data_IF_076506576414
#
_entry.id   IF_076506576414
#
_cell.length_a   1.000
_cell.length_b   1.000
_cell.length_c   1.000
_cell.angle_alpha   90.00
_cell.angle_beta   90.00
_cell.angle_gamma   90.00
#
_symmetry.space_group_name_H-M   'P 1'
#
loop_
_entity.id
_entity.type
_entity.pdbx_description
1 polymer ?
#
# COMPACT_ATOMS: atom_id res chain seq x y z
N UNK A 1 -3.82 -3.15 -19.06
CA UNK A 1 -4.15 -3.15 -17.41
C UNK A 1 -4.47 -1.68 -16.64
N UNK A 2 -4.74 -2.04 -15.89
CA UNK A 2 -5.41 -0.18 -15.04
C UNK A 2 -5.85 -1.23 -13.60
N UNK A 3 -5.41 -0.66 -12.65
CA UNK A 3 -6.20 -0.73 -11.45
C UNK A 3 -6.59 0.32 -10.60
N UNK A 4 -7.54 0.26 -10.21
CA UNK A 4 -8.32 1.09 -8.88
C UNK A 4 -9.11 1.04 -7.61
N UNK A 5 -9.39 2.78 -6.89
CA UNK A 5 -9.72 2.63 -5.59
C UNK A 5 -10.18 3.79 -5.64
N UNK A 6 -11.59 4.43 -4.41
CA UNK A 6 -11.99 5.60 -4.28
C UNK A 6 -12.52 5.55 -3.30
N UNK A 7 -13.35 7.13 -3.00
CA UNK A 7 -12.53 7.42 -1.42
C UNK A 7 -13.61 8.63 -0.73
N UNK A 8 -13.24 9.07 -0.48
CA UNK A 8 -14.27 10.45 0.44
C UNK A 8 -14.00 10.49 2.31
N UNK A 9 -14.61 11.82 2.78
CA UNK A 9 -14.69 13.42 2.54
C UNK A 9 -14.76 13.66 3.91
N UNK A 10 -15.19 15.30 3.33
CA UNK A 10 -15.91 16.07 4.65
C UNK A 10 -15.06 16.67 5.62
N UNK A 11 -15.04 18.08 5.99
CA UNK A 11 -15.96 19.16 6.00
C UNK A 11 -16.60 19.83 7.33
N UNK A 12 -16.52 20.89 7.84
CA UNK A 12 -16.16 22.05 7.91
C UNK A 12 -16.54 22.89 8.96
N UNK A 13 -16.72 24.39 9.00
CA UNK A 13 -16.47 25.22 9.80
C UNK A 13 -15.86 26.06 11.10
N UNK A 14 -15.47 27.13 11.58
CA UNK A 14 -15.86 28.22 11.84
C UNK A 14 -16.38 28.40 13.75
N UNK A 15 -16.49 29.69 14.26
CA UNK A 15 -15.92 30.95 14.00
C UNK A 15 -15.37 31.76 14.76
N UNK A 16 -14.74 33.06 14.87
CA UNK A 16 -14.75 33.90 16.09
C UNK A 16 -14.41 34.01 17.29
N UNK A 17 -13.83 35.25 17.76
CA UNK A 17 -13.35 36.53 17.32
C UNK A 17 -12.88 37.38 18.01
N UNK A 18 -12.02 38.36 18.30
CA UNK A 18 -11.08 39.24 18.53
C UNK A 18 -11.40 39.44 20.20
N UNK A 19 -10.01 40.01 21.22
CA UNK A 19 -10.00 41.01 21.77
C UNK A 19 -8.98 40.99 22.97
N UNK A 20 -7.67 41.68 22.14
CA UNK A 20 -6.73 42.52 22.90
C UNK A 20 -6.85 43.65 23.84
N UNK A 21 -6.71 43.99 24.92
CA UNK A 21 -5.41 44.16 25.10
C UNK A 21 -5.13 44.20 26.86
N UNK A 22 -4.05 43.99 27.72
CA UNK A 22 -3.23 44.49 27.73
C UNK A 22 -1.79 43.74 28.79
N UNK A 23 -0.87 44.60 28.86
CA UNK A 23 0.50 43.73 29.91
C UNK A 23 0.19 44.17 31.11
N UNK A 24 -0.32 43.11 31.51
CA UNK A 24 -0.50 43.40 33.37
C UNK A 24 0.45 42.84 33.84
N UNK A 25 1.67 43.67 34.36
CA UNK A 25 3.16 43.09 35.47
C UNK A 25 2.59 42.21 36.55
N UNK A 26 2.15 41.28 36.48
CA UNK A 26 2.01 40.39 37.42
C UNK A 26 3.48 39.72 38.23
N UNK A 27 3.58 40.88 39.03
CA UNK A 27 4.95 40.44 40.29
C UNK A 27 4.63 38.82 40.63
N UNK A 28 5.12 37.89 40.21
CA UNK A 28 4.35 36.50 40.93
C UNK A 28 5.15 36.64 42.44
N UNK A 29 4.94 36.91 43.27
CA UNK A 29 4.98 36.52 44.11
C UNK A 29 4.43 34.99 44.37
N UNK A 30 5.95 34.25 44.40
CA UNK A 30 6.04 32.87 44.74
C UNK A 30 4.66 32.60 46.30
N UNK A 31 3.71 32.63 46.04
CA UNK A 31 2.62 32.08 47.28
C UNK A 31 3.47 30.88 47.56
N UNK A 32 3.52 30.17 48.76
CA UNK A 32 3.98 29.06 49.35
C UNK A 32 2.79 28.04 48.77
N UNK A 33 3.43 26.91 47.45
CA UNK A 33 2.95 26.09 47.19
C UNK A 33 2.98 25.21 48.22
N UNK A 34 2.49 23.94 48.88
CA UNK A 34 2.76 23.26 49.78
C UNK A 34 3.11 21.98 48.63
N UNK A 35 4.45 21.30 49.25
CA UNK A 35 5.01 20.68 48.34
C UNK A 35 4.55 19.14 47.45
N UNK A 36 3.70 18.87 47.95
CA UNK A 36 2.90 17.78 47.15
C UNK A 36 2.15 18.40 45.84
N UNK A 37 2.12 19.55 45.55
CA UNK A 37 1.89 19.95 44.41
C UNK A 37 2.85 19.99 43.54
N UNK A 38 4.23 20.68 43.58
CA UNK A 38 5.45 20.71 43.06
C UNK A 38 5.82 19.50 42.47
N UNK A 39 5.77 18.16 42.64
CA UNK A 39 6.27 16.94 42.05
C UNK A 39 5.35 16.70 40.98
N UNK A 40 3.78 16.91 40.70
CA UNK A 40 2.59 16.44 40.45
C UNK A 40 2.73 17.69 38.60
N UNK A 41 3.52 18.29 39.14
CA UNK A 41 3.85 19.93 38.20
C UNK A 41 4.94 18.95 36.71
N UNK A 42 6.29 18.78 37.68
CA UNK A 42 7.35 18.15 36.80
C UNK A 42 6.81 17.16 36.03
N UNK A 43 5.47 16.12 36.85
CA UNK A 43 5.32 15.15 35.51
C UNK A 43 4.61 15.63 34.45
N UNK A 44 3.55 16.34 34.87
CA UNK A 44 2.93 16.84 33.84
C UNK A 44 3.59 17.48 33.23
N UNK A 45 4.70 18.81 33.50
CA UNK A 45 5.84 19.53 32.43
C UNK A 45 6.38 18.35 31.51
N UNK A 46 6.62 17.01 31.98
CA UNK A 46 7.63 16.17 31.09
C UNK A 46 6.75 15.35 30.28
N UNK A 47 5.60 14.66 30.70
CA UNK A 47 4.32 13.89 29.64
C UNK A 47 4.03 14.97 29.03
N UNK A 48 3.39 16.14 28.78
CA UNK A 48 2.98 16.98 27.97
C UNK A 48 3.31 17.02 26.75
N UNK A 49 4.98 17.29 26.69
CA UNK A 49 5.69 18.09 25.51
C UNK A 49 5.89 16.31 25.06
N UNK A 50 6.15 14.97 25.64
CA UNK A 50 6.28 13.61 25.24
C UNK A 50 5.19 13.64 23.79
N UNK A 51 3.87 13.80 24.80
CA UNK A 51 2.58 13.32 23.96
C UNK A 51 2.43 13.87 22.60
N UNK A 52 2.63 15.57 22.93
CA UNK A 52 2.52 16.61 21.87
C UNK A 52 3.63 16.23 20.98
N UNK A 53 4.46 15.76 21.25
CA UNK A 53 6.00 15.27 19.97
C UNK A 53 5.61 14.34 19.48
N UNK A 54 4.80 12.87 20.09
CA UNK A 54 4.29 11.88 19.71
C UNK A 54 2.93 11.75 18.29
N UNK A 55 2.50 12.99 18.70
CA UNK A 55 1.28 12.88 17.73
C UNK A 55 1.72 13.74 16.03
N UNK A 56 2.88 14.20 16.31
CA UNK A 56 3.73 15.18 15.35
C UNK A 56 4.10 13.49 13.79
N UNK A 57 4.29 12.54 14.54
CA UNK A 57 4.21 11.36 13.19
C UNK A 57 2.57 11.06 12.65
N UNK A 58 1.91 11.87 12.36
CA UNK A 58 1.27 11.87 10.96
C UNK A 58 1.70 11.57 9.94
N UNK A 59 1.86 10.19 9.48
CA UNK A 59 2.39 9.91 8.07
C UNK A 59 1.59 10.27 7.06
N UNK A 60 1.64 11.20 6.48
CA UNK A 60 1.36 11.48 5.10
C UNK A 60 1.51 10.55 4.13
N UNK A 61 0.67 9.14 4.16
CA UNK A 61 1.01 8.53 3.30
C UNK A 61 0.37 8.72 1.55
N UNK A 62 1.69 9.10 0.89
CA UNK A 62 1.35 9.35 -0.33
C UNK A 62 0.45 7.82 -1.23
N UNK A 63 -0.28 8.32 -1.74
CA UNK A 63 -0.95 7.18 -2.86
C UNK A 63 -0.15 6.79 -3.78
N UNK A 64 0.92 6.36 -3.48
CA UNK A 64 2.47 5.73 -4.34
C UNK A 64 1.53 4.17 -4.48
N UNK A 65 0.99 3.69 -5.60
CA UNK A 65 1.07 2.46 -5.86
C UNK A 65 2.18 1.31 -5.72
N UNK A 66 1.58 0.70 -4.17
CA UNK A 66 2.58 0.06 -3.98
C UNK A 66 2.85 -1.30 -4.94
N UNK A 67 1.83 -1.79 -5.45
CA UNK A 67 2.46 -2.77 -6.66
C UNK A 67 2.17 -2.52 -7.73
N UNK A 68 3.47 -2.58 -8.62
CA UNK A 68 3.84 -1.74 -10.57
C UNK A 68 3.54 -3.12 -11.35
N UNK A 69 3.62 -3.02 -12.53
CA UNK A 69 4.02 -3.38 -13.81
C UNK A 69 5.18 -3.15 -13.50
N UNK A 70 5.84 -4.81 -13.60
CA UNK A 70 7.57 -4.28 -13.71
C UNK A 70 8.23 -4.58 -15.16
N UNK A 71 7.34 -6.22 -15.75
CA UNK A 71 7.79 -6.53 -16.99
C UNK A 71 6.38 -7.00 -17.55
N UNK A 72 5.86 -7.12 -19.25
CA UNK A 72 5.01 -7.42 -19.85
C UNK A 72 5.97 -8.09 -21.20
N UNK A 73 5.56 -9.41 -21.11
CA UNK A 73 5.46 -10.06 -23.06
C UNK A 73 5.01 -10.54 -23.32
N UNK A 74 4.67 -9.64 -24.44
CA UNK A 74 3.30 -9.55 -25.36
C UNK A 74 3.65 -10.15 -26.61
N UNK A 75 4.93 -10.65 -27.13
CA UNK A 75 5.12 -10.56 -28.19
C UNK A 75 6.30 -11.70 -28.10
N UNK A 76 5.51 -12.82 -28.23
CA UNK A 76 6.23 -14.15 -27.77
C UNK A 76 7.65 -14.85 -28.73
N UNK A 77 8.44 -15.67 -28.06
CA UNK A 77 9.08 -16.53 -29.35
C UNK A 77 8.57 -17.55 -29.95
N UNK A 78 6.99 -18.00 -28.85
CA UNK A 78 6.50 -19.44 -29.46
C UNK A 78 5.29 -18.77 -30.45
N UNK A 79 4.67 -19.90 -31.37
CA UNK A 79 3.95 -18.92 -32.22
C UNK A 79 2.55 -19.65 -31.60
N UNK A 80 1.58 -18.40 -31.65
CA UNK A 80 0.61 -18.21 -31.03
C UNK A 80 0.56 -17.76 -29.58
N UNK A 81 1.84 -16.99 -29.26
CA UNK A 81 2.38 -16.33 -28.08
C UNK A 81 1.64 -16.90 -26.77
N UNK A 82 1.90 -18.63 -26.43
CA UNK A 82 1.78 -19.25 -25.41
C UNK A 82 2.66 -18.59 -24.00
N UNK A 83 3.73 -18.17 -24.50
CA UNK A 83 5.04 -17.91 -23.62
C UNK A 83 4.45 -16.23 -23.20
N UNK A 84 3.28 -15.52 -23.19
CA UNK A 84 2.78 -13.99 -22.51
C UNK A 84 2.83 -14.13 -21.18
N UNK A 85 3.46 -13.23 -20.46
CA UNK A 85 3.86 -13.22 -18.87
C UNK A 85 3.33 -11.50 -18.89
N UNK A 86 3.09 -11.19 -17.73
CA UNK A 86 3.52 -10.34 -16.97
C UNK A 86 3.71 -10.58 -15.66
N UNK A 87 4.90 -9.34 -15.33
CA UNK A 87 5.50 -9.50 -13.54
C UNK A 87 5.09 -8.44 -12.83
N UNK A 88 4.34 -8.39 -11.66
CA UNK A 88 4.04 -7.46 -10.76
C UNK A 88 5.25 -7.65 -9.74
N UNK A 89 5.51 -6.31 -9.29
CA UNK A 89 6.79 -6.38 -8.37
C UNK A 89 6.07 -5.01 -7.18
N UNK A 90 6.20 -5.51 -5.95
CA UNK A 90 5.87 -4.41 -4.76
C UNK A 90 6.90 -3.76 -4.03
N UNK A 91 6.90 -2.08 -4.92
CA UNK A 91 7.76 -1.55 -4.17
C UNK A 91 7.76 -0.80 -3.14
N UNK A 92 7.25 -1.42 -2.38
CA UNK A 92 6.67 -1.05 -0.79
C UNK A 92 7.38 -1.95 0.46
N UNK A 93 7.80 -1.37 1.59
CA UNK A 93 8.28 -1.85 2.52
C UNK A 93 7.37 -2.44 2.85
N UNK A 94 6.28 -3.04 2.77
CA UNK A 94 5.20 -3.64 4.12
C UNK A 94 4.82 -4.41 2.66
N UNK A 95 4.15 -6.04 3.00
CA UNK A 95 3.30 -7.21 2.13
C UNK A 95 1.94 -6.16 2.07
N UNK A 96 2.06 -6.73 0.89
CA UNK A 96 0.64 -6.41 -0.23
C UNK A 96 -0.13 -7.54 -0.51
N UNK A 97 -0.94 -7.71 0.21
CA UNK A 97 -2.51 -8.93 -0.40
C UNK A 97 -2.99 -8.39 -1.89
N UNK A 98 -2.76 -9.52 -2.57
CA UNK A 98 -3.37 -9.09 -4.17
C UNK A 98 -4.56 -10.03 -4.40
N UNK A 99 -5.46 -10.48 -2.93
CA UNK A 99 -6.47 -11.63 -3.50
C UNK A 99 -7.44 -10.85 -4.09
N UNK A 100 -7.87 -12.12 -5.32
CA UNK A 100 -8.84 -11.24 -6.05
C UNK A 100 -8.50 -9.83 -7.01
N UNK A 101 -7.63 -9.39 -7.18
CA UNK A 101 -6.88 -8.49 -7.92
C UNK A 101 -7.01 -9.13 -9.42
N UNK A 102 -7.51 -8.19 -10.20
CA UNK A 102 -7.59 -8.56 -11.43
C UNK A 102 -6.60 -7.62 -12.28
N UNK A 103 -6.42 -8.81 -14.06
CA UNK A 103 -5.20 -7.82 -14.83
C UNK A 103 -6.31 -7.96 -16.41
N UNK A 104 -6.74 -7.16 -17.20
CA UNK A 104 -7.05 -6.93 -17.91
C UNK A 104 -6.48 -6.19 -19.24
N UNK A 105 -6.51 -6.29 -20.35
CA UNK A 105 -6.35 -5.74 -20.78
C UNK A 105 -7.30 -4.51 -21.40
N UNK A 106 -7.14 -3.28 -21.84
CA UNK A 106 -8.03 -1.90 -21.85
C UNK A 106 -8.82 -2.07 -23.47
N UNK A 107 -8.52 -2.56 -24.42
CA UNK A 107 -9.04 -3.16 -25.73
C UNK A 107 -10.36 -3.85 -25.95
N UNK A 108 -10.00 -4.92 -24.96
CA UNK A 108 -11.46 -6.37 -25.16
C UNK A 108 -11.97 -6.11 -23.47
N UNK A 109 -12.63 -7.22 -23.59
CA UNK A 109 -12.86 -7.61 -21.78
C UNK A 109 -12.58 -8.64 -21.22
N UNK A 110 -11.44 -8.71 -21.89
CA UNK A 110 -10.22 -9.82 -20.20
C UNK A 110 -10.69 -9.50 -19.02
N UNK A 111 -10.39 -10.31 -17.90
CA UNK A 111 -10.28 -10.43 -17.13
C UNK A 111 -9.73 -11.69 -16.16
N UNK A 112 -8.61 -11.68 -16.06
CA UNK A 112 -8.13 -12.33 -14.81
C UNK A 112 -8.08 -12.44 -13.72
N UNK A 113 -8.72 -13.26 -12.64
CA UNK A 113 -8.56 -12.96 -11.29
C UNK A 113 -7.89 -13.59 -10.71
N UNK A 114 -6.41 -13.33 -9.77
CA UNK A 114 -5.82 -13.43 -9.07
C UNK A 114 -6.54 -14.63 -7.54
N UNK A 115 -5.90 -15.50 -7.44
CA UNK A 115 -6.27 -16.45 -6.52
C UNK A 115 -6.28 -16.23 -4.88
N UNK A 116 -7.28 -16.13 -3.77
CA UNK A 116 -7.22 -15.90 -2.62
C UNK A 116 -6.31 -16.27 -1.53
N UNK A 117 -5.70 -15.31 -1.18
CA UNK A 117 -4.29 -15.79 -0.13
C UNK A 117 -3.17 -15.44 -0.52
N UNK A 118 -2.83 -14.68 -1.67
CA UNK A 118 -2.02 -14.45 -2.70
C UNK A 118 -1.27 -13.13 -1.83
N UNK A 119 -0.52 -13.18 -1.79
CA UNK A 119 0.81 -11.63 -0.86
C UNK A 119 1.84 -11.43 -1.58
N UNK A 120 2.20 -10.11 -2.30
CA UNK A 120 3.26 -9.71 -2.37
C UNK A 120 4.32 -9.07 -1.71
N UNK A 121 5.22 -10.13 -0.75
CA UNK A 121 6.04 -9.12 0.15
C UNK A 121 6.93 -8.05 -0.46
N UNK A 122 7.59 -7.47 0.40
CA UNK A 122 8.43 -6.50 0.36
C UNK A 122 9.67 -6.29 -0.85
N UNK A 123 9.49 -5.50 -1.38
CA UNK A 123 10.67 -5.25 -2.83
C UNK A 123 10.59 -6.75 -3.25
N UNK A 124 9.82 -7.74 -3.70
CA UNK A 124 9.30 -9.12 -4.55
C UNK A 124 8.88 -8.96 -5.82
N UNK A 125 8.77 -9.75 -6.61
CA UNK A 125 8.03 -9.89 -7.62
C UNK A 125 7.18 -11.46 -8.03
N UNK A 126 6.11 -10.81 -8.54
CA UNK A 126 5.44 -12.23 -9.03
C UNK A 126 5.56 -12.53 -10.56
N UNK A 127 5.63 -13.41 -11.23
CA UNK A 127 5.67 -13.72 -12.58
C UNK A 127 4.19 -14.37 -12.95
N UNK A 128 3.61 -14.02 -13.93
CA UNK A 128 2.12 -14.30 -14.07
C UNK A 128 2.37 -14.97 -15.36
N UNK A 129 1.89 -15.93 -16.00
CA UNK A 129 1.95 -16.25 -17.22
C UNK A 129 0.55 -17.06 -18.00
N UNK A 130 0.38 -16.77 -19.22
CA UNK A 130 -0.49 -17.78 -20.24
C UNK A 130 -0.38 -19.31 -19.96
N UNK A 131 0.72 -20.17 -20.29
CA UNK A 131 1.14 -21.03 -20.12
C UNK A 131 2.49 -21.20 -19.24
N UNK A 132 2.10 -21.80 -18.59
CA UNK A 132 3.81 -21.94 -17.67
C UNK A 132 5.08 -22.86 -17.75
N UNK A 133 4.58 -24.07 -19.16
CA UNK A 133 5.10 -24.91 -19.48
C UNK A 133 6.49 -23.72 -20.84
N UNK A 134 5.41 -22.96 -21.52
CA UNK A 134 5.86 -22.17 -22.77
C UNK A 134 6.87 -21.15 -21.76
N UNK A 135 6.24 -20.18 -20.82
CA UNK A 135 7.13 -19.52 -20.00
C UNK A 135 8.47 -20.29 -19.41
N UNK A 136 8.38 -20.88 -19.24
CA UNK A 136 9.26 -21.97 -18.48
C UNK A 136 10.49 -22.13 -19.43
N UNK A 137 10.69 -23.01 -20.73
CA UNK A 137 11.18 -22.90 -21.81
C UNK A 137 11.78 -21.72 -22.27
N UNK A 138 11.38 -20.42 -22.21
CA UNK A 138 11.89 -19.11 -22.45
C UNK A 138 12.70 -19.00 -21.54
N UNK A 139 12.28 -19.13 -20.31
CA UNK A 139 13.03 -18.22 -19.30
C UNK A 139 13.96 -19.24 -18.34
N UNK A 140 13.52 -20.27 -18.66
CA UNK A 140 14.53 -21.28 -17.58
C UNK A 140 14.23 -21.56 -16.02
N UNK A 141 13.04 -20.96 -16.24
CA UNK A 141 12.37 -20.97 -14.49
C UNK A 141 10.95 -21.32 -14.71
N UNK A 142 10.02 -22.04 -13.51
CA UNK A 142 8.53 -21.73 -13.64
C UNK A 142 8.13 -20.26 -13.14
N UNK A 143 6.37 -19.90 -13.97
CA UNK A 143 6.03 -18.51 -13.38
C UNK A 143 5.59 -18.64 -11.91
N UNK A 144 5.38 -18.23 -11.37
CA UNK A 144 4.13 -17.99 -9.63
C UNK A 144 2.62 -18.44 -10.13
N UNK A 145 2.36 -17.92 -11.27
CA UNK A 145 1.06 -18.80 -11.76
C UNK A 145 1.01 -18.76 -13.11
N UNK A 146 -0.11 -19.63 -13.70
CA UNK A 146 -0.19 -20.57 -14.92
C UNK A 146 -1.71 -19.75 -15.53
N UNK A 147 -2.24 -19.63 -16.73
CA UNK A 147 -3.78 -19.75 -17.27
C UNK A 147 -4.09 -21.32 -17.41
N UNK A 148 -3.26 -21.72 -18.36
CA UNK A 148 -3.31 -23.31 -18.86
C UNK A 148 -2.39 -23.98 -17.90
N UNK A 149 -3.64 -25.28 -17.76
CA UNK A 149 -3.39 -26.20 -16.70
C UNK A 149 -2.05 -26.91 -16.79
N UNK A 150 -0.48 -26.63 -17.22
CA UNK A 150 0.61 -27.43 -17.92
C UNK A 150 1.32 -28.15 -17.36
N UNK A 151 1.38 -27.48 -15.86
CA UNK A 151 2.09 -27.88 -14.78
C UNK A 151 1.30 -28.31 -13.31
N UNK A 152 1.01 -29.65 -13.01
CA UNK A 152 0.06 -29.63 -11.70
C UNK A 152 1.21 -29.14 -10.43
N UNK A 153 2.70 -28.86 -10.52
CA UNK A 153 3.33 -27.97 -9.17
C UNK A 153 2.69 -25.92 -9.40
N UNK A 154 2.26 -25.65 -10.21
CA UNK A 154 1.97 -24.55 -10.82
C UNK A 154 1.03 -23.67 -10.27
N UNK A 155 0.39 -22.61 -9.31
CA UNK A 155 -1.17 -22.44 -9.03
C UNK A 155 -1.85 -21.82 -10.62
N UNK A 156 -2.99 -22.46 -10.62
CA UNK A 156 -3.86 -21.59 -11.33
C UNK A 156 -4.68 -20.84 -10.62
N UNK A 157 -4.89 -19.49 -11.99
CA UNK A 157 -5.85 -18.05 -11.73
C UNK A 157 -7.37 -18.67 -10.89
N UNK A 158 -7.88 -18.10 -10.53
CA UNK A 158 -9.24 -18.38 -9.47
C UNK A 158 -10.11 -18.32 -10.54
N UNK A 159 -10.21 -17.39 -11.70
CA UNK A 159 -11.23 -17.14 -12.93
C UNK A 159 -10.40 -16.18 -13.91
N UNK A 160 -11.25 -16.31 -15.65
CA UNK A 160 -11.58 -15.52 -16.66
C UNK A 160 -10.43 -15.58 -17.59
N UNK A 161 -9.96 -15.26 -18.33
CA UNK A 161 -9.14 -15.70 -19.15
C UNK A 161 -8.07 -14.33 -19.06
N UNK A 162 -6.81 -15.24 -20.05
CA UNK A 162 -5.61 -13.86 -20.20
C UNK A 162 -6.16 -12.86 -21.05
N UNK A 163 -5.50 -11.95 -20.62
CA UNK A 163 -5.78 -10.39 -21.84
C UNK A 163 -4.64 -10.17 -22.57
#
# INVERSE_FOLDING_TARGET
MVVSCLPQGVQQMEEGTDFLPKRLFVVLTQKEMPMFKRSLWLLVALILPAILFASLISQTRATSTAVLIDAVLYDGQETGEPDEAVRLINVSGTAVDISGWAINDAVDSSKLVITDGVSIAPQQTIWLAKDGAAFQRQFGFWPDFEVNDTSASIPNFASGSWP
#
